data_IF_384278800241
#
_entry.id   IF_384278800241
#
_cell.length_a   1.000
_cell.length_b   1.000
_cell.length_c   1.000
_cell.angle_alpha   90.00
_cell.angle_beta   90.00
_cell.angle_gamma   90.00
#
_symmetry.space_group_name_H-M   'P 1'
#
loop_
_entity.id
_entity.type
_entity.pdbx_description
1 polymer ?
#
# COMPACT_ATOMS: atom_id res chain seq x y z
N UNK A 1 37.36 -21.86 -4.17
CA UNK A 1 35.84 -22.35 -2.95
C UNK A 1 34.84 -22.94 -4.19
N UNK A 2 34.78 -24.09 -4.32
CA UNK A 2 33.66 -24.50 -5.44
C UNK A 2 32.61 -23.94 -5.07
N UNK A 3 31.61 -23.44 -5.86
CA UNK A 3 29.97 -23.28 -6.26
C UNK A 3 29.40 -24.01 -6.25
N UNK A 4 28.91 -24.43 -4.76
CA UNK A 4 27.78 -25.11 -4.58
C UNK A 4 26.25 -24.79 -5.65
N UNK A 5 26.49 -25.40 -6.77
CA UNK A 5 25.24 -25.27 -7.57
C UNK A 5 24.28 -26.12 -7.18
N UNK A 6 22.91 -25.32 -7.02
CA UNK A 6 21.72 -26.03 -6.25
C UNK A 6 21.10 -25.98 -7.76
N UNK A 7 20.44 -27.26 -7.90
CA UNK A 7 19.20 -27.21 -8.68
C UNK A 7 17.96 -26.30 -8.68
N UNK A 8 17.86 -24.96 -9.59
CA UNK A 8 16.54 -24.53 -9.00
C UNK A 8 15.20 -24.73 -9.00
N UNK A 9 15.25 -26.28 -9.56
CA UNK A 9 13.54 -27.06 -9.62
C UNK A 9 13.61 -27.73 -8.34
N UNK A 10 14.58 -28.72 -7.57
CA UNK A 10 14.44 -29.28 -6.66
C UNK A 10 15.49 -29.17 -5.25
N UNK A 11 16.17 -28.01 -5.77
CA UNK A 11 17.13 -27.77 -4.69
C UNK A 11 18.52 -28.57 -4.44
N UNK A 12 18.23 -30.03 -5.24
CA UNK A 12 19.23 -30.45 -5.21
C UNK A 12 21.07 -30.18 -5.40
N UNK A 13 21.99 -30.38 -4.68
CA UNK A 13 23.39 -29.92 -5.40
C UNK A 13 23.88 -31.18 -6.24
N UNK A 14 23.43 -32.40 -6.62
CA UNK A 14 23.77 -33.31 -7.72
C UNK A 14 23.86 -32.91 -8.44
N UNK A 15 24.14 -31.95 -9.40
CA UNK A 15 24.32 -30.87 -10.49
C UNK A 15 25.62 -31.28 -11.32
N UNK A 16 25.42 -31.23 -12.42
CA UNK A 16 26.70 -30.88 -13.54
C UNK A 16 26.50 -30.28 -14.67
N UNK A 17 27.83 -29.95 -15.08
CA UNK A 17 27.24 -28.80 -16.35
C UNK A 17 26.98 -29.91 -17.26
N UNK A 18 26.22 -29.63 -18.70
CA UNK A 18 25.58 -30.11 -19.81
C UNK A 18 25.43 -29.40 -20.98
N UNK A 19 26.95 -29.26 -21.08
CA UNK A 19 27.06 -28.59 -22.37
C UNK A 19 27.10 -27.27 -22.88
N UNK A 20 27.41 -26.55 -23.29
CA UNK A 20 26.79 -24.50 -23.79
C UNK A 20 25.65 -24.57 -25.33
N UNK A 21 24.78 -23.68 -25.12
CA UNK A 21 24.01 -22.74 -26.28
C UNK A 21 23.81 -21.65 -25.78
N UNK A 22 24.54 -21.33 -27.36
CA UNK A 22 24.35 -19.72 -27.90
C UNK A 22 25.67 -19.04 -26.44
N UNK A 23 26.91 -19.32 -25.75
CA UNK A 23 28.01 -19.04 -24.61
C UNK A 23 27.39 -19.32 -23.64
N UNK A 24 25.85 -19.59 -23.58
CA UNK A 24 25.38 -20.12 -22.28
C UNK A 24 25.33 -21.60 -21.58
N UNK A 25 26.42 -21.33 -20.83
CA UNK A 25 26.48 -22.83 -19.82
C UNK A 25 24.91 -23.43 -19.67
N UNK A 26 25.07 -24.35 -19.91
CA UNK A 26 23.72 -25.06 -19.35
C UNK A 26 23.82 -26.83 -17.98
N UNK A 27 23.06 -26.83 -17.20
CA UNK A 27 22.98 -27.95 -16.39
C UNK A 27 22.24 -28.60 -16.24
N UNK A 28 22.87 -29.53 -15.92
CA UNK A 28 21.83 -31.29 -15.53
C UNK A 28 21.76 -31.62 -14.17
N UNK A 29 20.75 -31.85 -13.77
CA UNK A 29 20.03 -32.32 -12.19
C UNK A 29 19.99 -33.75 -12.19
N UNK A 30 21.06 -34.33 -11.56
CA UNK A 30 21.02 -36.17 -11.35
C UNK A 30 19.90 -36.68 -10.83
N UNK A 31 19.13 -35.79 -9.74
CA UNK A 31 17.89 -36.36 -9.36
C UNK A 31 16.77 -36.21 -9.93
N UNK A 32 16.43 -34.79 -10.56
CA UNK A 32 15.06 -34.57 -10.70
C UNK A 32 15.22 -34.71 -12.56
N UNK A 33 16.40 -34.96 -13.40
CA UNK A 33 16.54 -35.62 -14.40
C UNK A 33 16.00 -34.12 -15.28
N UNK A 34 16.46 -33.06 -14.58
CA UNK A 34 16.06 -31.41 -15.64
C UNK A 34 17.21 -30.98 -16.01
N UNK A 35 16.90 -30.08 -17.03
CA UNK A 35 18.52 -29.37 -17.58
C UNK A 35 17.46 -27.62 -17.01
N UNK A 36 18.47 -27.14 -16.94
CA UNK A 36 18.36 -25.63 -16.57
C UNK A 36 19.58 -24.68 -17.01
N UNK A 37 19.69 -22.83 -16.93
CA UNK A 37 20.48 -22.83 -16.72
C UNK A 37 20.34 -21.39 -15.60
N UNK A 38 21.57 -21.26 -14.98
CA UNK A 38 21.98 -20.26 -13.62
C UNK A 38 20.92 -19.27 -13.40
N UNK A 39 20.54 -18.39 -12.41
CA UNK A 39 20.13 -17.36 -12.90
C UNK A 39 18.39 -17.13 -12.94
N UNK A 40 17.94 -18.07 -13.25
CA UNK A 40 16.60 -17.63 -13.59
C UNK A 40 15.55 -19.04 -12.84
N UNK A 41 14.59 -18.71 -12.97
CA UNK A 41 13.28 -19.19 -12.11
C UNK A 41 12.80 -20.41 -12.99
N UNK A 42 12.62 -21.85 -11.99
CA UNK A 42 11.62 -22.54 -12.44
C UNK A 42 10.54 -21.97 -13.69
N UNK A 43 10.41 -22.51 -14.72
CA UNK A 43 9.55 -22.38 -16.02
C UNK A 43 9.64 -20.64 -16.64
N UNK A 44 10.78 -20.54 -16.62
CA UNK A 44 11.40 -18.95 -17.58
C UNK A 44 12.79 -19.10 -17.86
N UNK A 45 12.88 -18.74 -18.49
CA UNK A 45 14.09 -18.49 -19.50
C UNK A 45 14.74 -17.47 -19.63
N UNK A 46 13.99 -16.64 -18.83
CA UNK A 46 15.18 -14.93 -19.27
C UNK A 46 15.42 -15.06 -17.56
N UNK A 47 16.40 -14.08 -17.14
CA UNK A 47 17.35 -13.99 -16.24
C UNK A 47 16.87 -13.40 -14.90
N UNK A 48 16.43 -13.48 -14.02
CA UNK A 48 15.89 -12.39 -12.79
C UNK A 48 16.72 -11.58 -12.67
N UNK A 49 17.76 -11.03 -12.90
CA UNK A 49 18.49 -9.53 -13.50
C UNK A 49 17.54 -8.55 -14.42
N UNK A 50 17.56 -9.02 -15.48
CA UNK A 50 16.57 -8.75 -16.34
C UNK A 50 15.29 -8.48 -16.18
N UNK A 51 14.73 -9.42 -15.65
CA UNK A 51 13.12 -9.29 -14.83
C UNK A 51 13.23 -8.10 -13.96
N UNK A 52 13.64 -7.94 -13.18
CA UNK A 52 14.24 -7.08 -12.14
C UNK A 52 14.76 -5.83 -12.80
N UNK A 53 15.48 -5.46 -13.42
CA UNK A 53 15.61 -4.21 -14.04
C UNK A 53 14.59 -4.04 -15.29
N UNK A 54 14.05 -4.50 -15.51
CA UNK A 54 12.37 -4.51 -16.25
C UNK A 54 11.29 -4.11 -15.60
N UNK A 55 11.29 -4.70 -14.35
CA UNK A 55 10.29 -3.98 -13.21
C UNK A 55 10.93 -2.53 -12.29
N UNK A 56 12.26 -2.51 -12.80
CA UNK A 56 12.06 -1.67 -11.73
C UNK A 56 12.41 0.21 -12.90
N UNK A 57 12.50 0.05 -14.36
CA UNK A 57 12.14 0.77 -15.17
C UNK A 57 11.03 0.72 -15.42
N UNK A 58 10.19 0.11 -15.10
CA UNK A 58 8.50 0.10 -15.12
C UNK A 58 8.24 1.24 -14.58
N UNK A 59 8.38 0.89 -13.17
CA UNK A 59 8.12 1.82 -11.73
C UNK A 59 8.73 2.84 -11.99
N UNK A 60 9.90 2.81 -12.05
CA UNK A 60 10.61 3.97 -12.30
C UNK A 60 10.35 5.34 -13.22
N UNK A 61 9.19 4.50 -13.89
CA UNK A 61 8.48 5.45 -15.04
C UNK A 61 8.41 5.91 -16.05
N UNK A 62 9.31 4.40 -17.15
CA UNK A 62 9.55 4.38 -18.24
C UNK A 62 8.57 3.76 -18.90
N UNK A 63 7.86 4.34 -20.66
CA UNK A 63 7.12 3.59 -20.94
C UNK A 63 7.83 2.06 -21.77
N UNK A 64 6.61 0.95 -21.89
CA UNK A 64 7.13 -0.11 -22.34
C UNK A 64 8.26 -0.44 -23.69
N UNK A 65 8.04 0.60 -24.03
CA UNK A 65 9.14 0.90 -25.68
C UNK A 65 10.40 1.22 -25.17
N UNK A 66 10.49 2.13 -24.16
CA UNK A 66 12.13 2.36 -24.11
C UNK A 66 12.42 1.72 -22.78
N UNK A 67 11.64 0.78 -22.34
CA UNK A 67 12.40 -0.36 -21.43
C UNK A 67 13.00 -1.36 -22.41
N UNK A 68 11.85 -1.71 -23.71
CA UNK A 68 12.92 -2.53 -24.55
C UNK A 68 13.55 -2.44 -25.00
N UNK A 69 14.08 -0.85 -25.62
CA UNK A 69 14.98 -0.79 -25.76
C UNK A 69 16.40 -0.23 -24.79
N UNK A 70 16.27 -0.29 -23.91
CA UNK A 70 17.05 -0.27 -22.31
C UNK A 70 17.71 -1.77 -22.86
N UNK A 71 16.46 -3.00 -22.49
CA UNK A 71 17.00 -3.68 -22.07
C UNK A 71 17.69 -4.57 -23.59
N UNK A 72 17.75 -4.29 -24.30
CA UNK A 72 18.66 -4.36 -25.71
C UNK A 72 19.77 -4.16 -25.30
N UNK A 73 19.77 -3.10 -25.52
CA UNK A 73 20.86 -2.40 -25.15
C UNK A 73 21.66 -2.67 -24.14
N UNK A 74 21.17 -3.28 -23.04
CA UNK A 74 22.08 -3.37 -21.72
C UNK A 74 22.44 -5.02 -21.84
N UNK A 75 21.55 -5.91 -22.21
CA UNK A 75 21.24 -7.28 -21.90
C UNK A 75 21.32 -8.13 -23.62
N UNK A 76 22.01 -7.21 -24.69
CA UNK A 76 21.80 -7.71 -25.78
C UNK A 76 20.80 -8.54 -26.43
N UNK A 77 19.06 -8.42 -25.73
CA UNK A 77 18.21 -9.43 -26.01
C UNK A 77 16.90 -8.51 -25.56
N UNK A 78 16.22 -8.71 -27.20
CA UNK A 78 14.90 -7.86 -27.79
C UNK A 78 13.89 -8.91 -26.83
N UNK A 79 13.27 -8.13 -26.53
CA UNK A 79 12.12 -8.60 -25.85
C UNK A 79 10.37 -7.77 -26.17
N UNK A 80 9.56 -8.37 -26.46
CA UNK A 80 8.27 -7.81 -27.05
C UNK A 80 7.61 -7.20 -25.65
N UNK A 81 7.16 -5.77 -25.57
CA UNK A 81 6.64 -4.65 -25.26
C UNK A 81 5.54 -6.15 -23.73
N UNK A 82 4.70 -6.70 -24.45
CA UNK A 82 3.97 -7.61 -23.85
C UNK A 82 4.59 -8.68 -23.21
N UNK A 83 5.62 -8.87 -23.42
CA UNK A 83 6.34 -10.10 -22.77
C UNK A 83 6.82 -9.30 -21.19
N UNK A 84 7.22 -7.83 -21.39
CA UNK A 84 8.23 -7.13 -19.93
C UNK A 84 6.57 -6.76 -19.50
N UNK A 85 5.34 -6.28 -20.06
CA UNK A 85 4.24 -5.88 -19.26
C UNK A 85 3.27 -7.44 -18.72
N UNK A 86 3.50 -8.30 -19.21
CA UNK A 86 3.37 -10.02 -18.33
C UNK A 86 4.37 -9.95 -16.77
N UNK A 87 5.72 -9.74 -17.48
CA UNK A 87 6.54 -9.40 -16.00
C UNK A 87 6.22 -8.95 -15.07
N UNK A 88 5.55 -7.54 -15.40
CA UNK A 88 5.13 -6.77 -14.48
C UNK A 88 4.09 -6.95 -13.64
N UNK A 89 3.12 -7.62 -14.14
CA UNK A 89 1.39 -8.06 -13.94
C UNK A 89 2.08 -9.70 -12.83
N UNK A 90 2.80 -10.30 -13.24
CA UNK A 90 3.10 -11.31 -12.71
C UNK A 90 3.56 -10.80 -11.08
N UNK A 91 5.00 -10.13 -11.42
CA UNK A 91 5.83 -10.10 -10.24
C UNK A 91 5.48 -8.76 -9.27
N UNK A 92 4.32 -7.86 -10.01
CA UNK A 92 3.49 -6.95 -9.15
C UNK A 92 2.34 -7.78 -8.23
N UNK A 93 2.11 -8.93 -8.56
CA UNK A 93 0.82 -9.79 -7.92
C UNK A 93 1.82 -10.35 -6.64
N UNK A 94 2.57 -11.36 -7.07
CA UNK A 94 3.97 -11.47 -6.15
C UNK A 94 4.16 -10.82 -5.39
N UNK A 95 4.58 -9.42 -5.24
CA UNK A 95 4.93 -8.50 -4.31
C UNK A 95 3.71 -7.74 -3.61
N UNK A 96 2.64 -7.67 -3.65
CA UNK A 96 1.39 -7.28 -3.23
C UNK A 96 1.68 -8.42 -2.12
N UNK A 97 0.93 -9.57 -2.69
CA UNK A 97 0.66 -10.76 -2.02
C UNK A 97 1.83 -10.82 -0.97
N UNK A 98 3.28 -10.67 -0.91
CA UNK A 98 4.15 -10.96 0.02
C UNK A 98 4.17 -9.80 1.07
N UNK A 99 4.00 -8.73 0.87
CA UNK A 99 3.39 -7.73 2.12
C UNK A 99 2.01 -7.46 2.57
N UNK A 100 0.89 -8.44 2.16
CA UNK A 100 -0.07 -8.45 2.98
C UNK A 100 -0.46 -8.69 4.41
N UNK A 101 0.87 -8.96 5.03
CA UNK A 101 0.87 -9.29 6.40
C UNK A 101 2.21 -8.54 6.99
N UNK A 102 2.73 -7.60 6.23
CA UNK A 102 3.29 -6.26 6.72
C UNK A 102 2.45 -5.78 7.60
N UNK A 103 2.98 -5.24 8.76
CA UNK A 103 2.25 -4.35 9.75
C UNK A 103 3.48 -3.03 9.97
N UNK A 104 3.26 -1.80 9.42
CA UNK A 104 4.42 -0.19 9.00
C UNK A 104 4.44 -0.22 10.61
N UNK A 105 5.41 0.63 11.03
CA UNK A 105 5.18 1.73 12.81
C UNK A 105 5.21 2.75 11.67
N UNK A 106 4.17 3.39 11.98
CA UNK A 106 3.51 4.62 12.07
C UNK A 106 3.38 5.68 12.74
N UNK A 107 3.22 6.96 12.44
CA UNK A 107 3.30 8.25 13.51
C UNK A 107 1.94 7.93 13.06
N UNK A 108 1.29 9.36 13.93
CA UNK A 108 0.17 9.48 14.99
C UNK A 108 -0.94 10.53 14.15
N UNK A 109 -0.45 11.48 12.84
CA UNK A 109 -0.54 12.38 12.26
C UNK A 109 -0.40 11.67 10.29
N UNK A 110 -1.71 11.23 10.15
CA UNK A 110 -2.03 11.06 8.38
C UNK A 110 -2.92 11.57 7.67
N UNK A 111 -2.11 11.60 6.75
CA UNK A 111 -2.43 12.84 5.18
C UNK A 111 -3.57 11.87 4.32
N UNK A 112 -4.62 12.25 3.78
CA UNK A 112 -5.95 11.90 2.47
C UNK A 112 -6.09 12.50 2.26
N UNK A 113 -6.06 12.35 0.60
CA UNK A 113 -6.30 13.26 -0.46
C UNK A 113 -7.17 12.39 -1.30
N UNK A 114 -7.53 12.74 -2.41
CA UNK A 114 -7.91 12.18 -3.70
C UNK A 114 -7.88 12.73 -5.09
N UNK A 115 -7.54 11.80 -6.16
CA UNK A 115 -7.20 12.01 -7.53
C UNK A 115 -8.35 11.64 -8.60
N UNK A 116 -7.93 12.15 -9.58
CA UNK A 116 -8.78 11.64 -11.01
C UNK A 116 -7.23 10.85 -11.59
N UNK A 117 -7.68 9.97 -11.81
CA UNK A 117 -6.56 9.03 -13.06
C UNK A 117 -7.41 8.50 -13.89
N UNK A 118 -7.05 8.09 -15.08
CA UNK A 118 -7.83 7.48 -16.53
C UNK A 118 -7.82 6.09 -16.47
N UNK A 119 -8.84 5.25 -16.60
CA UNK A 119 -8.47 3.64 -16.57
C UNK A 119 -9.70 3.23 -17.67
N UNK A 120 -8.89 2.61 -18.27
CA UNK A 120 -10.12 2.47 -19.70
C UNK A 120 -10.84 2.98 -20.24
N UNK A 121 -10.24 4.12 -20.62
CA UNK A 121 -10.47 5.22 -20.85
C UNK A 121 -11.72 6.44 -20.20
N UNK A 122 -11.93 5.95 -19.21
CA UNK A 122 -12.75 6.16 -17.76
C UNK A 122 -12.15 7.36 -16.89
N UNK A 123 -12.64 8.12 -16.61
CA UNK A 123 -11.94 8.72 -15.42
C UNK A 123 -12.89 8.56 -13.90
N UNK A 124 -11.89 7.53 -12.92
CA UNK A 124 -12.09 7.06 -11.61
C UNK A 124 -11.27 7.78 -10.59
N UNK A 125 -11.70 7.66 -9.51
CA UNK A 125 -10.96 8.60 -8.27
C UNK A 125 -10.15 7.21 -7.83
N UNK A 126 -8.79 8.31 -7.40
CA UNK A 126 -7.76 7.39 -6.28
C UNK A 126 -7.47 8.11 -5.33
N UNK A 127 -8.27 7.32 -4.70
CA UNK A 127 -7.82 7.87 -2.59
C UNK A 127 -6.49 7.02 -2.37
N UNK A 128 -5.72 7.64 -1.34
CA UNK A 128 -4.62 7.90 -1.07
C UNK A 128 -4.71 8.15 0.56
N UNK A 129 -3.65 7.07 1.43
CA UNK A 129 -3.89 7.43 3.31
C UNK A 129 -2.46 7.61 2.99
N UNK A 130 -1.40 9.02 3.88
CA UNK A 130 0.26 8.76 3.47
C UNK A 130 -0.05 9.03 5.35
N UNK A 131 1.30 8.57 5.86
CA UNK A 131 1.86 8.68 7.81
C UNK A 131 2.57 10.04 6.86
N UNK A 132 2.48 11.21 7.76
CA UNK A 132 3.15 12.27 7.56
C UNK A 132 4.94 12.03 8.08
N UNK A 133 4.77 11.22 9.11
CA UNK A 133 6.64 11.47 9.60
C UNK A 133 6.97 10.09 8.85
N UNK A 134 6.74 9.14 8.33
CA UNK A 134 7.23 7.88 7.81
C UNK A 134 7.19 8.04 6.05
N UNK A 135 6.43 9.14 5.75
CA UNK A 135 5.73 9.12 4.14
C UNK A 135 5.19 7.68 3.35
N UNK A 136 5.20 6.90 4.68
CA UNK A 136 4.86 5.54 4.71
C UNK A 136 3.02 5.52 3.86
N UNK A 137 3.14 4.97 2.69
CA UNK A 137 1.70 4.85 1.87
C UNK A 137 0.72 4.08 2.88
N UNK A 138 -0.39 4.32 3.72
CA UNK A 138 -1.20 3.61 4.15
C UNK A 138 -2.55 2.54 3.68
N UNK A 139 -2.98 3.60 2.59
CA UNK A 139 -3.92 2.79 1.79
C UNK A 139 -3.82 3.78 0.75
N UNK A 140 -4.34 2.62 -0.74
CA UNK A 140 -4.44 3.52 -1.84
C UNK A 140 -5.41 2.78 -2.38
N UNK A 141 -6.52 3.32 -3.12
CA UNK A 141 -8.31 2.61 -3.79
C UNK A 141 -8.47 3.43 -4.94
N UNK A 142 -8.42 2.92 -6.00
CA UNK A 142 -9.40 3.01 -6.78
C UNK A 142 -10.53 2.91 -6.83
N UNK A 143 -11.86 3.81 -7.35
CA UNK A 143 -12.95 3.79 -7.10
C UNK A 143 -13.49 4.64 -8.37
N UNK A 144 -15.06 4.17 -8.63
CA UNK A 144 -15.59 4.89 -9.72
C UNK A 144 -16.66 6.30 -8.87
N UNK A 145 -16.60 6.38 -7.55
CA UNK A 145 -17.40 7.38 -6.86
C UNK A 145 -16.68 8.10 -5.91
N UNK A 146 -16.91 9.03 -5.24
CA UNK A 146 -15.85 9.59 -4.21
C UNK A 146 -17.00 10.03 -3.33
N UNK A 147 -17.88 8.89 -2.95
CA UNK A 147 -18.53 9.31 -1.50
C UNK A 147 -18.25 9.09 -0.38
N UNK A 148 -18.89 9.33 0.95
CA UNK A 148 -18.81 8.62 1.65
C UNK A 148 -18.02 7.25 2.34
N UNK A 149 -19.23 6.50 1.75
CA UNK A 149 -18.17 5.01 1.70
C UNK A 149 -16.95 4.90 1.12
N UNK A 150 -16.98 5.66 0.36
CA UNK A 150 -15.16 4.68 -0.42
C UNK A 150 -14.32 5.45 0.69
N UNK A 151 -14.53 6.64 1.07
CA UNK A 151 -13.29 7.63 1.69
C UNK A 151 -13.46 6.65 3.17
N UNK A 152 -14.41 6.02 3.97
CA UNK A 152 -14.35 5.09 4.80
C UNK A 152 -13.83 3.96 4.75
N UNK A 153 -13.51 3.26 3.40
CA UNK A 153 -12.98 2.16 2.66
C UNK A 153 -11.64 2.40 2.71
N UNK A 154 -11.08 3.25 2.60
CA UNK A 154 -9.57 4.30 1.99
C UNK A 154 -9.23 4.19 3.95
N UNK A 155 -10.26 4.88 4.56
CA UNK A 155 -9.82 4.94 6.13
C UNK A 155 -9.32 3.37 6.79
N UNK A 156 -10.22 2.65 6.56
CA UNK A 156 -10.54 1.68 7.29
C UNK A 156 -9.29 0.43 6.84
N UNK A 157 -8.68 0.40 5.76
CA UNK A 157 -7.89 -0.11 5.47
C UNK A 157 -6.16 0.27 6.09
N UNK A 158 -6.51 1.48 5.98
CA UNK A 158 -5.47 2.32 6.70
C UNK A 158 -5.13 1.73 7.77
N UNK A 159 -6.12 2.22 8.38
CA UNK A 159 -6.56 1.66 10.17
C UNK A 159 -5.96 0.35 10.29
N UNK A 160 -6.26 -0.59 9.19
CA UNK A 160 -6.10 -2.29 9.31
C UNK A 160 -4.88 -2.60 9.07
N UNK A 161 -3.94 -1.61 7.93
CA UNK A 161 -2.44 -1.74 8.04
C UNK A 161 -1.57 -1.24 8.84
N UNK A 162 -1.72 0.01 9.53
CA UNK A 162 -1.23 0.18 10.66
C UNK A 162 -1.43 -0.14 11.89
N UNK A 163 -2.63 -1.01 12.17
CA UNK A 163 -3.04 -1.61 13.51
C UNK A 163 -3.22 -0.89 14.53
N UNK A 164 -3.30 0.49 13.88
CA UNK A 164 -3.97 1.49 14.97
C UNK A 164 -5.09 2.72 15.05
N UNK A 165 -5.32 3.66 15.39
CA UNK A 165 -6.01 4.40 14.96
C UNK A 165 -4.79 6.00 15.09
N UNK A 166 -4.68 6.89 14.51
CA UNK A 166 -4.31 8.24 14.03
C UNK A 166 -4.74 8.95 15.42
N UNK A 167 -3.90 9.93 15.86
CA UNK A 167 -4.89 10.68 16.64
C UNK A 167 -5.49 11.69 15.67
N UNK A 168 -4.70 12.42 14.41
CA UNK A 168 -4.71 13.48 13.66
C UNK A 168 -5.04 12.67 12.27
N UNK A 169 -6.17 13.12 11.67
CA UNK A 169 -6.19 13.42 10.00
C UNK A 169 -6.28 14.44 9.26
N UNK A 170 -5.65 14.67 8.50
CA UNK A 170 -5.16 16.19 7.72
C UNK A 170 -5.92 15.33 6.20
N UNK A 171 -6.85 16.61 5.81
CA UNK A 171 -7.06 16.28 4.25
C UNK A 171 -7.41 17.62 3.46
N UNK A 172 -7.97 17.50 2.58
CA UNK A 172 -8.84 18.61 1.83
C UNK A 172 -10.42 18.88 2.18
N UNK A 173 -11.14 19.90 1.80
CA UNK A 173 -11.94 20.52 2.48
C UNK A 173 -13.33 19.72 1.71
N UNK A 174 -13.28 18.29 1.22
CA UNK A 174 -14.22 17.55 0.35
C UNK A 174 -14.78 16.55 1.90
N UNK A 175 -16.60 17.01 1.69
CA UNK A 175 -17.36 16.81 2.76
C UNK A 175 -17.45 14.79 3.09
N UNK A 176 -17.08 14.19 2.13
CA UNK A 176 -16.86 13.21 2.11
C UNK A 176 -15.52 12.51 3.38
N UNK A 177 -14.92 13.01 3.33
CA UNK A 177 -13.73 12.67 4.27
C UNK A 177 -14.36 12.94 5.51
N UNK A 178 -14.93 13.84 5.86
CA UNK A 178 -15.71 14.44 7.33
C UNK A 178 -16.58 12.68 8.05
N UNK A 179 -17.55 12.59 7.35
CA UNK A 179 -18.48 11.34 7.86
C UNK A 179 -17.75 10.26 7.15
N UNK A 180 -16.58 9.94 6.10
CA UNK A 180 -15.28 8.62 6.31
C UNK A 180 -14.58 8.87 8.07
N UNK A 181 -14.30 9.45 8.27
CA UNK A 181 -13.31 9.50 8.95
C UNK A 181 -14.34 9.72 10.25
N UNK A 182 -15.34 10.02 10.83
CA UNK A 182 -16.26 9.59 11.84
C UNK A 182 -16.74 8.21 11.84
N UNK A 183 -17.36 8.21 10.70
CA UNK A 183 -17.62 6.06 10.57
C UNK A 183 -16.48 5.28 10.97
N UNK A 184 -14.86 5.49 10.60
CA UNK A 184 -13.88 4.53 11.00
C UNK A 184 -13.24 4.71 12.22
N UNK A 185 -13.48 5.98 12.76
CA UNK A 185 -12.12 6.50 14.27
C UNK A 185 -13.06 7.16 15.40
N UNK A 186 -14.28 7.58 15.03
CA UNK A 186 -15.08 8.55 15.67
C UNK A 186 -14.19 9.28 16.74
N UNK A 187 -14.64 9.65 17.98
CA UNK A 187 -13.65 10.27 18.76
C UNK A 187 -12.35 10.20 19.21
N UNK A 188 -12.16 8.67 18.37
CA UNK A 188 -10.76 8.60 18.87
C UNK A 188 -9.50 9.25 17.92
N UNK A 189 -9.75 9.76 17.00
CA UNK A 189 -9.24 10.80 15.48
C UNK A 189 -9.87 12.42 15.47
N UNK A 190 -8.89 13.11 15.76
CA UNK A 190 -9.15 14.71 15.15
C UNK A 190 -9.20 15.02 13.87
N UNK A 191 -9.97 15.03 13.22
CA UNK A 191 -10.19 15.69 11.37
C UNK A 191 -9.84 16.90 11.76
N UNK A 192 -8.67 17.39 10.92
CA UNK A 192 -8.12 18.35 10.35
C UNK A 192 -8.06 19.16 8.62
N UNK A 193 -9.16 19.82 8.58
CA UNK A 193 -9.12 20.23 7.13
C UNK A 193 -7.99 21.05 7.16
N UNK A 194 -7.35 21.15 5.99
CA UNK A 194 -6.23 21.90 5.54
C UNK A 194 -6.75 22.99 4.94
N UNK A 195 -5.96 24.47 5.50
CA UNK A 195 -6.19 25.51 4.42
C UNK A 195 -5.13 26.14 3.99
N UNK A 196 -5.62 26.31 2.34
CA UNK A 196 -4.30 26.78 1.77
C UNK A 196 -3.42 27.87 2.56
N UNK A 197 -2.15 27.59 2.89
CA UNK A 197 -1.25 28.82 2.97
C UNK A 197 -0.58 28.57 4.91
N UNK A 198 -0.89 27.36 5.45
CA UNK A 198 -0.33 27.16 6.75
C UNK A 198 0.74 26.24 6.51
N UNK A 199 2.01 26.23 7.04
CA UNK A 199 3.22 25.29 7.07
C UNK A 199 2.84 24.31 8.09
N UNK A 200 1.88 24.18 8.95
CA UNK A 200 1.60 23.39 9.96
C UNK A 200 0.68 22.14 9.67
N UNK A 201 -0.06 21.88 8.33
CA UNK A 201 -0.98 21.69 8.11
C UNK A 201 -1.39 21.08 6.50
N UNK A 202 -0.01 21.10 5.94
CA UNK A 202 0.55 20.61 4.72
C UNK A 202 -0.28 19.67 4.41
N UNK A 203 -0.91 19.58 3.11
CA UNK A 203 -1.67 18.44 2.12
C UNK A 203 -0.05 18.15 0.93
N UNK A 204 0.58 18.54 0.93
CA UNK A 204 2.37 18.76 0.04
C UNK A 204 2.56 17.40 -0.26
N UNK A 205 2.47 16.53 1.01
CA UNK A 205 3.30 15.43 1.02
C UNK A 205 2.14 14.44 0.07
N UNK A 206 1.29 14.75 0.20
CA UNK A 206 0.65 13.37 -0.65
C UNK A 206 0.12 14.08 -2.24
N UNK A 207 0.10 15.37 -2.52
CA UNK A 207 -0.14 16.02 -4.13
C UNK A 207 1.13 15.78 -4.94
N UNK A 208 2.34 15.98 -4.04
CA UNK A 208 3.57 15.44 -4.86
C UNK A 208 3.29 14.00 -4.91
N UNK A 209 2.74 12.99 -4.07
CA UNK A 209 3.10 11.63 -4.55
C UNK A 209 2.26 11.73 -5.48
N UNK A 210 0.45 12.06 -5.74
CA UNK A 210 -0.28 11.76 -6.03
C UNK A 210 0.05 12.91 -7.88
N UNK A 211 0.76 13.86 -7.90
CA UNK A 211 1.44 13.98 -8.94
C UNK A 211 2.10 13.13 -9.75
N UNK A 212 3.13 12.80 -9.28
CA UNK A 212 4.40 11.73 -9.42
C UNK A 212 3.26 10.45 -10.26
N UNK A 213 2.48 10.17 -9.70
CA UNK A 213 1.69 8.92 -10.13
C UNK A 213 0.64 9.43 -11.28
N UNK A 214 0.37 10.64 -11.89
CA UNK A 214 -0.73 11.10 -12.73
C UNK A 214 0.71 11.04 -13.94
N UNK A 215 1.56 11.69 -13.65
CA UNK A 215 2.76 11.61 -14.39
C UNK A 215 3.10 10.47 -15.18
N UNK A 216 2.95 9.43 -14.65
CA UNK A 216 3.48 7.81 -14.71
C UNK A 216 2.11 7.27 -15.11
N UNK A 217 0.95 7.41 -15.19
CA UNK A 217 -0.57 6.63 -15.80
C UNK A 217 -0.20 7.43 -17.11
N UNK A 218 0.03 8.69 -17.37
CA UNK A 218 0.20 8.98 -18.69
C UNK A 218 1.26 8.24 -19.23
N UNK A 219 2.57 7.81 -19.26
CA UNK A 219 3.58 7.64 -19.68
C UNK A 219 3.19 5.80 -20.19
N UNK A 220 2.39 4.99 -19.05
CA UNK A 220 2.10 3.97 -19.28
C UNK A 220 1.06 3.55 -19.81
N UNK A 221 0.53 4.27 -20.53
CA UNK A 221 -0.80 4.34 -21.48
C UNK A 221 -2.12 3.91 -20.68
N UNK A 222 -2.13 4.27 -19.40
CA UNK A 222 -3.34 4.18 -18.81
C UNK A 222 -3.84 2.71 -18.20
N UNK A 223 -4.36 2.46 -16.95
CA UNK A 223 -4.81 1.00 -17.13
C UNK A 223 -5.81 0.23 -18.08
N UNK A 224 -5.43 -0.35 -18.50
CA UNK A 224 -6.59 -1.48 -19.25
C UNK A 224 -8.13 -1.54 -19.09
N UNK A 225 -8.01 -1.85 -17.61
CA UNK A 225 -8.92 -2.19 -16.93
C UNK A 225 -9.15 -2.27 -15.43
N UNK A 226 -10.13 -2.10 -14.90
CA UNK A 226 -10.37 -1.46 -13.16
C UNK A 226 -9.68 -2.53 -12.77
N UNK A 227 -9.60 -3.94 -12.50
CA UNK A 227 -8.87 -4.67 -11.93
C UNK A 227 -7.29 -4.77 -11.87
N UNK A 228 -6.93 -4.73 -13.27
CA UNK A 228 -5.41 -4.02 -13.52
C UNK A 228 -4.62 -2.57 -13.54
N UNK A 229 -5.74 -2.29 -12.83
CA UNK A 229 -5.25 -0.96 -12.84
C UNK A 229 -4.49 -1.05 -10.80
N UNK A 230 -6.14 -1.83 -9.96
CA UNK A 230 -5.91 -1.80 -8.97
C UNK A 230 -4.69 -2.93 -8.68
N UNK A 231 -4.58 -3.55 -9.45
CA UNK A 231 -3.26 -4.10 -9.51
C UNK A 231 -1.82 -3.52 -9.60
N UNK A 232 -1.75 -2.85 -10.19
CA UNK A 232 -1.01 -1.46 -10.63
C UNK A 232 -0.50 -0.43 -9.14
N UNK A 233 -1.60 -0.45 -9.25
CA UNK A 233 -1.61 0.80 -8.03
C UNK A 233 -1.11 0.31 -6.82
N UNK A 234 -1.60 -0.96 -6.36
CA UNK A 234 -1.05 -1.79 -5.01
C UNK A 234 0.06 -1.93 -5.07
N UNK A 235 0.69 -2.15 -6.23
CA UNK A 235 2.44 -2.24 -7.05
C UNK A 235 3.25 -1.36 -6.64
N UNK A 236 2.35 -0.20 -6.50
CA UNK A 236 2.81 0.88 -7.04
C UNK A 236 3.16 1.49 -5.34
N UNK A 237 2.26 1.14 -4.25
CA UNK A 237 2.18 0.96 -3.10
C UNK A 237 3.79 0.18 -2.30
N UNK A 238 3.79 -1.11 -3.03
CA UNK A 238 4.83 -1.74 -2.92
C UNK A 238 6.32 -0.80 -3.32
N UNK A 239 6.24 -0.19 -4.27
CA UNK A 239 7.43 0.43 -4.93
C UNK A 239 7.85 1.83 -4.26
N UNK A 240 6.90 1.87 -3.91
CA UNK A 240 6.81 3.67 -3.08
C UNK A 240 7.42 2.96 -1.89
N UNK A 241 6.94 2.48 -0.86
CA UNK A 241 6.93 2.46 0.12
C UNK A 241 8.34 1.24 0.53
N UNK A 242 8.95 0.50 -0.30
CA UNK A 242 9.91 -0.33 -0.34
C UNK A 242 11.17 -0.39 -1.00
N UNK A 243 10.81 0.48 -2.07
CA UNK A 243 11.61 0.67 -3.49
C UNK A 243 12.34 1.92 -3.72
N UNK A 244 11.28 3.22 -3.67
CA UNK A 244 11.76 4.58 -3.71
C UNK A 244 12.06 4.76 -2.65
N UNK A 245 13.54 5.84 -3.36
CA UNK A 245 14.20 6.68 -2.35
C UNK A 245 13.69 7.80 -1.97
N UNK A 246 13.45 8.71 -1.01
CA UNK A 246 13.07 9.83 -0.54
C UNK A 246 14.69 11.14 0.24
N UNK A 247 15.03 12.04 -0.18
CA UNK A 247 15.61 12.89 -0.04
C UNK A 247 15.36 13.46 0.93
N UNK A 248 13.77 13.67 1.12
CA UNK A 248 13.67 14.29 2.65
C UNK A 248 13.83 12.81 3.89
N UNK A 249 13.78 11.96 3.43
CA UNK A 249 14.20 10.69 4.26
C UNK A 249 15.64 10.58 4.72
N UNK A 250 16.34 11.12 4.03
CA UNK A 250 17.65 10.86 4.11
C UNK A 250 17.82 9.18 3.09
N UNK A 251 17.29 9.72 1.55
CA UNK A 251 17.80 9.10 0.80
C UNK A 251 17.50 6.94 1.01
N UNK A 252 16.44 7.23 1.75
CA UNK A 252 16.18 6.04 1.76
C UNK A 252 14.32 5.68 1.82
N UNK A 253 13.93 4.97 1.40
CA UNK A 253 12.40 4.62 1.50
C UNK A 253 11.77 4.48 2.73
N UNK A 254 10.28 4.82 2.58
CA UNK A 254 9.60 4.64 3.60
C UNK A 254 9.35 3.51 4.77
N UNK A 255 9.49 2.86 3.83
CA UNK A 255 9.42 1.67 4.80
C UNK A 255 10.67 1.61 5.59
N UNK A 256 12.23 1.41 5.36
CA UNK A 256 13.35 1.87 5.63
C UNK A 256 13.84 2.56 6.77
N UNK A 257 13.00 3.70 7.04
CA UNK A 257 12.50 4.95 7.91
C UNK A 257 12.24 4.39 8.91
N UNK A 258 11.10 3.55 9.14
CA UNK A 258 10.90 2.93 10.46
C UNK A 258 11.39 1.66 11.00
N UNK A 259 12.93 1.63 10.54
CA UNK A 259 13.62 1.30 11.20
C UNK A 259 13.76 -0.72 11.60
N UNK A 260 12.48 -1.27 10.90
CA UNK A 260 11.97 -2.55 11.29
C UNK A 260 12.52 -3.52 9.92
N UNK A 261 12.70 -4.83 9.71
CA UNK A 261 12.66 -5.43 8.91
C UNK A 261 11.92 -5.48 7.88
N UNK A 262 12.34 -4.94 6.57
CA UNK A 262 11.76 -5.02 5.30
C UNK A 262 11.39 -6.27 4.51
N UNK A 263 10.22 -6.93 3.72
CA UNK A 263 10.19 -8.63 3.42
C UNK A 263 10.77 -8.74 1.83
N UNK A 264 11.51 -7.56 1.59
CA UNK A 264 12.54 -7.36 0.08
C UNK A 264 12.72 -5.87 0.24
N UNK A 265 14.13 -5.67 -0.59
CA UNK A 265 15.18 -4.55 -0.73
C UNK A 265 15.03 -3.98 -1.94
N UNK A 266 14.26 -5.01 -2.60
CA UNK A 266 14.48 -4.72 -4.27
C UNK A 266 13.69 -5.47 -5.08
N UNK A 267 13.27 -5.40 -6.21
CA UNK A 267 12.41 -5.90 -7.36
C UNK A 267 12.97 -7.30 -7.38
N UNK A 268 14.60 -7.38 -7.56
CA UNK A 268 15.06 -9.02 -7.73
C UNK A 268 15.02 -10.23 -6.51
N UNK A 269 14.98 -9.52 -5.31
CA UNK A 269 14.35 -10.00 -4.07
C UNK A 269 13.09 -10.81 -4.50
N UNK A 270 12.39 -9.41 -4.81
CA UNK A 270 10.67 -10.17 -5.18
C UNK A 270 10.63 -11.13 -6.41
N UNK A 271 11.79 -11.13 -7.83
CA UNK A 271 11.64 -11.89 -8.33
C UNK A 271 12.19 -13.30 -8.12
N UNK A 272 13.32 -13.47 -7.28
CA UNK A 272 13.77 -14.61 -7.02
C UNK A 272 13.07 -15.11 -6.05
N UNK A 273 11.84 -14.72 -5.28
CA UNK A 273 11.44 -15.19 -4.23
C UNK A 273 12.74 -15.67 -3.29
N UNK A 274 13.80 -14.94 -2.88
CA UNK A 274 14.77 -14.71 -1.80
C UNK A 274 14.06 -15.44 -0.71
N UNK A 275 14.27 -16.06 0.71
CA UNK A 275 13.87 -15.96 1.56
C UNK A 275 14.94 -14.68 1.87
N UNK A 276 13.83 -13.69 2.90
CA UNK A 276 14.99 -12.99 3.72
C UNK A 276 15.83 -13.83 4.90
N UNK A 277 17.34 -13.69 4.79
CA UNK A 277 17.82 -13.76 5.95
C UNK A 277 18.38 -13.26 7.11
N UNK A 278 17.34 -12.75 8.20
CA UNK A 278 17.27 -11.91 9.36
C UNK A 278 18.82 -12.16 9.30
N UNK A 279 20.04 -10.83 9.74
CA UNK A 279 20.78 -10.98 10.40
C UNK A 279 20.63 -9.92 11.40
N UNK A 280 19.65 -9.78 12.37
CA UNK A 280 18.74 -8.62 13.18
C UNK A 280 18.36 -9.57 14.55
N UNK A 281 18.98 -10.07 15.44
CA UNK A 281 18.67 -10.54 16.68
C UNK A 281 17.44 -9.49 16.64
N UNK A 282 15.93 -9.74 17.08
CA UNK A 282 14.74 -8.65 17.27
C UNK A 282 14.95 -8.10 18.80
N UNK A 283 15.38 -7.29 19.06
CA UNK A 283 15.13 -6.73 20.69
C UNK A 283 14.32 -6.22 21.22
N UNK A 284 13.24 -6.63 20.64
CA UNK A 284 12.12 -6.45 21.18
C UNK A 284 11.05 -7.91 21.35
N UNK A 285 10.71 -8.37 22.99
CA UNK A 285 10.33 -9.50 22.93
C UNK A 285 8.97 -8.95 22.58
N UNK A 286 7.81 -9.32 22.75
CA UNK A 286 6.32 -8.83 22.42
C UNK A 286 6.09 -8.77 24.16
N UNK A 287 5.53 -8.08 24.61
CA UNK A 287 5.12 -8.35 25.95
C UNK A 287 3.82 -9.41 25.72
N UNK A 288 3.97 -9.81 26.18
CA UNK A 288 2.69 -10.94 26.73
C UNK A 288 1.82 -11.24 27.34
N UNK A 289 1.67 -9.98 28.13
CA UNK A 289 1.14 -9.58 28.89
C UNK A 289 -0.46 -8.82 28.83
N UNK A 290 -0.51 -8.82 27.41
CA UNK A 290 -1.92 -8.22 27.14
C UNK A 290 -2.86 -9.54 26.95
N UNK A 291 -2.25 -10.41 26.30
CA UNK A 291 -3.15 -11.62 26.00
C UNK A 291 -4.08 -11.94 27.09
N UNK A 292 -3.63 -12.20 28.49
CA UNK A 292 -4.04 -12.98 29.63
C UNK A 292 -5.63 -12.09 30.06
N UNK A 293 -5.23 -10.46 30.29
CA UNK A 293 -6.43 -9.52 30.73
C UNK A 293 -7.36 -9.68 29.53
N UNK A 294 -7.11 -9.79 28.38
CA UNK A 294 -8.63 -9.96 27.53
C UNK A 294 -9.35 -11.10 27.75
N UNK A 295 -8.68 -12.26 28.04
CA UNK A 295 -9.55 -13.85 28.46
C UNK A 295 -10.51 -13.55 29.87
N UNK A 296 -10.18 -13.12 30.71
CA UNK A 296 -10.73 -12.67 31.74
C UNK A 296 -11.77 -11.67 32.33
N UNK A 297 -12.07 -10.81 31.06
CA UNK A 297 -12.95 -9.86 30.64
C UNK A 297 -14.30 -10.59 29.73
N UNK A 298 -14.06 -11.47 29.32
CA UNK A 298 -15.31 -12.03 28.59
C UNK A 298 -15.73 -13.52 29.27
N UNK A 299 -15.49 -13.56 30.42
CA UNK A 299 -16.03 -14.84 31.64
C UNK A 299 -17.12 -14.03 32.21
N UNK A 300 -17.33 -12.73 32.30
CA UNK A 300 -18.10 -11.64 33.35
C UNK A 300 -19.94 -12.04 33.08
N UNK A 301 -20.40 -12.28 33.75
CA UNK A 301 -21.91 -12.18 32.89
C UNK A 301 -22.65 -10.84 32.49
N UNK A 302 -22.84 -10.31 31.75
CA UNK A 302 -23.48 -9.15 31.49
C UNK A 302 -24.60 -8.87 32.47
N UNK A 303 -24.13 -7.82 33.30
CA UNK A 303 -25.20 -7.41 34.12
C UNK A 303 -25.89 -6.20 33.51
N UNK A 304 -27.64 -6.65 32.74
CA UNK A 304 -28.33 -5.80 32.55
C UNK A 304 -28.61 -4.46 33.26
N UNK A 305 -28.44 -3.21 33.20
CA UNK A 305 -28.20 -2.10 33.40
C UNK A 305 -29.94 -2.12 33.40
N UNK A 306 -30.43 -1.34 34.46
CA UNK A 306 -32.43 -1.08 34.56
C UNK A 306 -31.83 0.56 34.02
N UNK A 307 -32.78 0.99 32.61
CA UNK A 307 -32.69 2.06 32.34
C UNK A 307 -33.63 2.70 33.47
N UNK A 308 -33.85 4.07 34.11
CA UNK A 308 -34.63 4.64 34.92
C UNK A 308 -35.49 5.23 33.74
N UNK A 309 -36.57 5.46 34.71
CA UNK A 309 -38.04 5.72 34.48
C UNK A 309 -38.33 7.43 33.79
N UNK A 310 -38.48 7.30 32.61
CA UNK A 310 -38.67 8.62 32.53
C UNK A 310 -39.58 10.19 33.39
N UNK A 311 -39.58 11.02 33.94
CA UNK A 311 -40.67 11.69 34.26
C UNK A 311 -41.39 12.17 33.54
N UNK A 312 -42.91 12.53 33.70
CA UNK A 312 -43.98 12.92 32.77
C UNK A 312 -43.32 14.53 32.51
N UNK A 313 -43.72 15.15 31.59
CA UNK A 313 -43.62 16.55 31.94
C UNK A 313 -44.84 17.46 32.23
N UNK A 314 -44.59 18.07 33.30
CA UNK A 314 -45.80 19.09 33.57
C UNK A 314 -46.24 20.41 32.12
N UNK A 315 -47.41 20.36 32.11
CA UNK A 315 -48.07 21.16 31.50
C UNK A 315 -47.74 22.50 32.09
N UNK A 316 -47.11 23.27 30.87
CA UNK A 316 -47.01 24.92 31.02
C UNK A 316 -48.63 25.37 30.90
N UNK A 317 -49.18 26.19 32.33
CA UNK A 317 -50.08 27.13 32.45
C UNK A 317 -49.65 28.33 31.21
N UNK A 318 -51.07 28.30 30.38
CA UNK A 318 -50.66 29.86 29.45
C UNK A 318 -51.47 30.59 30.57
N UNK A 319 -50.56 31.79 30.70
CA UNK A 319 -50.96 33.45 31.14
C UNK A 319 -51.83 33.74 30.50
N UNK A 320 -52.99 34.26 30.56
CA UNK A 320 -54.23 34.96 30.07
C UNK A 320 -54.01 36.76 30.19
N UNK A 321 -53.46 37.14 29.22
CA UNK A 321 -52.91 38.97 28.94
C UNK A 321 -54.30 39.00 28.81
N UNK A 322 -55.07 39.72 30.06
CA UNK A 322 -56.20 40.80 29.60
C UNK A 322 -55.80 42.04 29.04
N UNK A 323 -56.24 42.28 27.96
CA UNK A 323 -56.15 44.08 27.34
C UNK A 323 -57.81 44.40 27.60
N UNK A 324 -57.82 45.03 28.48
CA UNK A 324 -58.68 46.22 28.78
C UNK A 324 -58.98 46.95 28.26
N UNK A 325 -60.65 47.35 27.13
CA UNK A 325 -60.35 48.38 25.85
C UNK A 325 -61.06 49.56 27.12
N UNK A 326 -60.44 50.49 27.08
CA UNK A 326 -61.23 51.90 27.47
C UNK A 326 -62.04 52.94 26.16
N UNK A 327 -62.95 53.01 26.48
CA UNK A 327 -63.92 53.87 25.48
C UNK A 327 -63.60 55.45 26.25
N UNK A 328 -63.41 56.25 25.64
CA UNK A 328 -64.07 57.42 26.08
C UNK A 328 -63.58 58.43 24.51
N UNK A 329 -65.22 58.77 24.60
CA UNK A 329 -65.76 60.14 23.71
C UNK A 329 -65.07 60.34 22.29
#
# INVERSE_FOLDING_TARGET
MENNILCKYCGSPNVVKFGTFQGIQRYWCKDCKRKFVLGTLPKMKTDVKIISAALSCYFGGMPLDAIQRHLHQQFGTYYSEMGIYNWVKRFSKEAVERIKDFHPIVGDTWIADETVLRVGGKKVWFFDVIDEKTRYLLASRLTESRATKEAALVMNEAKRRAGKSPKRILTDKMGAYIDGIELVFGADTKHIQSTPFTDVNSTNIIERFQGTLKDRTKIVRGFKSMKTGELLTDAWLVHYNFFKEHETLGNIPPAQKMGIPTPFRNWAEVVSRAKVIWHVKPSVKPNLTSFTRLKSMLQKPIVKRKHPKRKPKGLKQRAFIQTSVTTLK
#
